data_IF_309215537986
#
_entry.id   IF_309215537986
#
_cell.length_a   1.000
_cell.length_b   1.000
_cell.length_c   1.000
_cell.angle_alpha   90.00
_cell.angle_beta   90.00
_cell.angle_gamma   90.00
#
_symmetry.space_group_name_H-M   'P 1'
#
loop_
_entity.id
_entity.type
_entity.pdbx_description
1 polymer ?
#
# COMPACT_ATOMS: atom_id res chain seq x y z
N UNK A 1 13.36 -3.63 2.67
CA UNK A 1 13.59 -3.73 1.26
C UNK A 1 13.06 -5.08 0.77
N UNK A 2 12.25 -5.58 1.45
CA UNK A 2 11.34 -6.80 1.34
C UNK A 2 10.31 -6.71 0.25
N UNK A 3 9.59 -5.05 1.29
CA UNK A 3 8.02 -4.74 0.30
C UNK A 3 8.27 -4.31 -0.73
N UNK A 4 9.80 -3.98 -1.24
CA UNK A 4 10.08 -3.40 -2.56
C UNK A 4 10.23 -4.92 -4.18
N UNK A 5 10.88 -5.87 -3.35
CA UNK A 5 10.87 -7.24 -4.49
C UNK A 5 9.49 -7.48 -4.60
N UNK A 6 8.84 -7.46 -3.23
CA UNK A 6 7.28 -8.02 -3.50
C UNK A 6 6.52 -7.57 -4.49
N UNK A 7 6.70 -5.81 -4.49
CA UNK A 7 6.33 -5.18 -5.75
C UNK A 7 6.66 -5.25 -6.94
N UNK A 8 8.09 -5.32 -6.92
CA UNK A 8 8.53 -5.83 -7.96
C UNK A 8 7.97 -6.92 -8.80
N UNK A 9 7.73 -8.07 -8.01
CA UNK A 9 7.13 -9.31 -8.61
C UNK A 9 6.40 -9.41 -9.27
N UNK A 10 4.94 -7.98 -8.41
CA UNK A 10 3.72 -7.81 -9.03
C UNK A 10 3.61 -7.27 -9.92
N UNK A 11 4.56 -7.09 -10.03
CA UNK A 11 5.09 -5.57 -11.64
C UNK A 11 4.47 -4.45 -11.20
N UNK A 12 4.64 -3.72 -9.87
CA UNK A 12 4.45 -2.41 -9.52
C UNK A 12 5.38 -2.07 -8.76
N UNK A 13 5.49 -0.53 -8.68
CA UNK A 13 6.60 0.23 -7.92
C UNK A 13 6.26 0.24 -6.54
N UNK A 14 7.06 0.42 -5.40
CA UNK A 14 6.71 0.29 -3.79
C UNK A 14 5.87 1.47 -3.58
N UNK A 15 6.05 2.37 -4.34
CA UNK A 15 5.09 3.81 -4.13
C UNK A 15 3.47 3.83 -4.56
N UNK A 16 3.54 2.91 -5.75
CA UNK A 16 2.02 2.59 -5.91
C UNK A 16 1.53 1.12 -5.18
N UNK A 17 2.51 0.18 -4.64
CA UNK A 17 1.88 -0.73 -3.78
C UNK A 17 1.32 0.16 -2.40
N UNK A 18 1.88 1.36 -2.02
CA UNK A 18 2.30 1.86 -0.59
C UNK A 18 0.35 2.30 -0.62
N UNK A 19 0.10 3.02 -1.78
CA UNK A 19 -0.64 3.69 -1.95
C UNK A 19 -2.13 2.86 -2.14
N UNK A 20 -1.71 1.78 -2.59
CA UNK A 20 -2.84 0.72 -2.87
C UNK A 20 -2.95 0.10 -1.64
N UNK A 21 -2.42 -0.01 -0.59
CA UNK A 21 -2.74 -0.47 0.96
C UNK A 21 -3.08 0.10 1.50
N UNK A 22 -2.81 1.55 1.57
CA UNK A 22 -3.87 2.73 2.14
C UNK A 22 -5.02 2.77 2.02
N UNK A 23 -5.25 2.30 0.55
CA UNK A 23 -6.63 2.40 -0.36
C UNK A 23 -7.43 1.08 0.03
N UNK A 24 -6.93 0.43 0.16
CA UNK A 24 -7.51 -0.98 0.84
C UNK A 24 -8.28 -1.04 2.17
N UNK A 25 -8.04 -0.20 2.68
CA UNK A 25 -7.81 0.03 4.43
C UNK A 25 -9.62 0.81 4.06
N UNK A 26 -10.54 0.40 4.90
CA UNK A 26 -11.57 0.37 4.73
C UNK A 26 -12.36 2.00 5.47
N UNK A 27 -11.41 1.72 6.67
CA UNK A 27 -11.36 2.69 7.38
C UNK A 27 -11.09 4.46 6.85
N UNK A 28 -10.28 4.01 5.43
CA UNK A 28 -9.78 5.16 5.09
C UNK A 28 -10.37 5.72 4.11
N UNK A 29 -11.22 7.18 3.91
CA UNK A 29 -12.17 7.66 3.01
C UNK A 29 -11.64 8.44 1.78
N UNK A 30 -9.75 9.09 1.95
CA UNK A 30 -9.33 9.43 0.92
C UNK A 30 -7.54 9.31 1.19
N UNK A 31 -6.61 9.33 0.19
CA UNK A 31 -5.20 9.16 0.13
C UNK A 31 -4.96 10.25 -0.40
N UNK A 32 -3.83 11.22 0.65
CA UNK A 32 -3.84 12.69 0.16
C UNK A 32 -2.06 12.27 -0.73
N UNK A 33 -2.33 12.73 -1.94
CA UNK A 33 -0.97 12.45 -2.86
C UNK A 33 -0.23 13.83 -2.54
N UNK A 34 1.54 13.31 -2.39
CA UNK A 34 2.74 14.47 -2.86
C UNK A 34 3.49 13.77 -3.88
N UNK A 35 3.22 14.64 -4.42
CA UNK A 35 4.19 14.99 -6.05
C UNK A 35 4.92 15.89 -6.18
N UNK A 36 6.22 16.04 -6.77
CA UNK A 36 7.38 16.97 -6.84
C UNK A 36 7.27 17.31 -8.85
N UNK A 37 6.71 16.43 -9.32
CA UNK A 37 6.43 16.61 -10.37
C UNK A 37 5.44 15.80 -11.14
N UNK A 38 4.98 15.85 -12.33
CA UNK A 38 3.53 15.96 -12.85
C UNK A 38 3.43 14.39 -12.96
N UNK A 39 4.93 13.68 -13.34
CA UNK A 39 5.05 12.14 -14.06
C UNK A 39 5.00 10.91 -12.55
N UNK A 40 5.43 12.09 -11.32
CA UNK A 40 4.68 11.23 -9.77
C UNK A 40 3.66 11.30 -9.64
N UNK A 41 2.87 12.36 -9.70
CA UNK A 41 1.48 12.23 -9.88
C UNK A 41 0.81 10.88 -10.70
N UNK A 42 1.17 11.10 -12.28
CA UNK A 42 0.79 10.21 -12.79
C UNK A 42 1.13 8.92 -12.30
N UNK A 43 2.33 8.57 -12.41
CA UNK A 43 2.93 7.30 -11.50
C UNK A 43 2.37 6.84 -10.46
N UNK A 44 1.91 7.54 -9.27
CA UNK A 44 0.83 7.27 -8.20
C UNK A 44 -0.52 7.18 -8.38
N UNK A 45 -0.58 7.78 -9.15
CA UNK A 45 -2.61 7.83 -9.86
C UNK A 45 -2.63 6.19 -10.46
N UNK A 46 -2.00 5.45 -10.94
CA UNK A 46 -1.80 3.99 -11.27
C UNK A 46 -1.97 2.62 -10.08
N UNK A 47 -1.45 3.38 -8.69
CA UNK A 47 -1.36 2.69 -7.90
C UNK A 47 -3.30 2.26 -7.54
N UNK A 48 -4.29 2.59 -8.39
CA UNK A 48 -5.33 2.09 -8.04
C UNK A 48 -5.78 0.62 -9.18
N UNK A 49 -4.83 0.27 -10.08
CA UNK A 49 -4.64 -0.90 -10.60
C UNK A 49 -4.05 -2.23 -9.50
N UNK A 50 -3.40 -1.48 -8.77
CA UNK A 50 -2.99 -2.41 -7.50
C UNK A 50 -4.17 -2.96 -6.58
N UNK A 51 -5.15 -1.96 -6.31
CA UNK A 51 -5.85 -1.99 -5.07
C UNK A 51 -6.40 -3.67 -5.27
N UNK A 52 -7.06 -3.77 -6.40
CA UNK A 52 -7.25 -5.08 -6.61
C UNK A 52 -6.61 -6.57 -6.46
N UNK A 53 -5.14 -6.52 -6.97
CA UNK A 53 -4.46 -7.64 -6.47
C UNK A 53 -3.88 -7.55 -4.76
N UNK A 54 -4.21 -6.42 -4.35
CA UNK A 54 -4.22 -7.07 -2.62
C UNK A 54 -4.94 -7.90 -2.15
N UNK A 55 -4.77 -9.15 -2.97
CA UNK A 55 -5.36 -10.65 -1.73
C UNK A 55 -5.29 -10.39 -0.47
N UNK A 56 -5.97 -11.64 0.14
CA UNK A 56 -5.88 -11.87 1.93
C UNK A 56 -4.66 -12.03 2.21
N UNK A 57 -3.82 -12.90 1.23
CA UNK A 57 -2.68 -13.36 1.07
C UNK A 57 -1.14 -12.58 1.03
N UNK A 58 -1.15 -11.57 0.12
CA UNK A 58 -0.57 -10.52 0.18
C UNK A 58 -0.93 -9.47 1.30
N UNK A 59 -1.99 -9.17 1.23
CA UNK A 59 -1.80 -8.71 2.82
C UNK A 59 -1.32 -9.00 3.98
N UNK A 60 -1.54 -10.17 3.85
CA UNK A 60 -1.05 -10.74 5.28
C UNK A 60 0.72 -11.28 5.26
N UNK A 61 1.21 -11.66 4.12
CA UNK A 61 2.48 -11.59 3.32
C UNK A 61 3.26 -9.83 4.10
N UNK A 62 2.65 -8.15 3.45
CA UNK A 62 3.02 -6.95 3.86
C UNK A 62 2.82 -7.13 5.86
N UNK A 63 1.84 -7.53 6.11
CA UNK A 63 1.76 -7.56 7.84
C UNK A 63 2.89 -8.46 8.16
N UNK A 64 3.86 -9.26 7.36
CA UNK A 64 4.60 -10.27 8.61
C UNK A 64 5.87 -9.69 7.85
N UNK A 65 5.95 -8.63 6.93
CA UNK A 65 7.40 -7.75 6.73
C UNK A 65 7.43 -6.90 7.53
N UNK A 66 6.31 -6.11 7.50
CA UNK A 66 6.03 -4.78 8.96
C UNK A 66 6.19 -4.84 10.01
N UNK A 67 5.68 -5.99 10.54
CA UNK A 67 5.91 -6.71 11.72
C UNK A 67 5.26 -5.76 13.13
N UNK A 68 4.52 -4.32 12.72
CA UNK A 68 4.34 -3.40 13.28
C UNK A 68 2.89 -3.17 13.51
N UNK A 69 2.74 -4.13 13.47
CA UNK A 69 0.64 -4.07 13.58
C UNK A 69 0.45 -3.72 15.14
N UNK A 70 -0.54 -2.66 14.99
CA UNK A 70 -0.82 -2.20 16.14
C UNK A 70 -2.08 -3.19 17.25
N UNK A 71 -1.47 -2.71 18.67
CA UNK A 71 -1.98 -3.53 19.15
C UNK A 71 -3.63 -2.89 19.34
N UNK A 72 -4.97 -3.65 19.27
CA UNK A 72 -6.12 -2.91 19.33
C UNK A 72 -5.56 -1.86 20.94
N UNK A 73 -6.86 -1.11 20.88
CA UNK A 73 -6.65 -0.16 21.76
C UNK A 73 -7.56 -0.13 23.02
N UNK A 74 -7.21 -0.89 24.28
CA UNK A 74 -7.72 -0.78 25.02
C UNK A 74 -7.92 0.36 25.96
N UNK A 75 -9.72 0.62 25.69
CA UNK A 75 -10.38 1.34 26.61
C UNK A 75 -11.12 1.21 27.77
N UNK A 76 -10.38 0.01 28.06
CA UNK A 76 -10.51 -0.31 30.12
C UNK A 76 -10.64 0.72 31.08
#
# INVERSE_FOLDING_TARGET
>A
RALTHMAEEMGTTMARLAIAWTLKNPNVSTVILGASRLSQLEDNLQAIEVVPQLTEDVMAQIETVLGNKPKPMDFQ
#
